data_IF_504904920952
#
_entry.id   IF_504904920952
#
_cell.length_a   1.000
_cell.length_b   1.000
_cell.length_c   1.000
_cell.angle_alpha   90.00
_cell.angle_beta   90.00
_cell.angle_gamma   90.00
#
_symmetry.space_group_name_H-M   'P 1'
#
loop_
_entity.id
_entity.type
_entity.pdbx_description
1 polymer ?
#
# COMPACT_ATOMS: atom_id res chain seq x y z
N UNK A 1 18.10 -13.68 -14.58
CA UNK A 1 17.25 -13.08 -14.75
C UNK A 1 16.56 -12.23 -14.15
N UNK A 2 16.45 -10.82 -14.27
CA UNK A 2 16.15 -9.46 -13.29
C UNK A 2 15.16 -9.63 -12.62
N UNK A 3 15.11 -9.43 -10.99
CA UNK A 3 14.52 -9.21 -10.36
C UNK A 3 14.31 -7.78 -10.45
N UNK A 4 13.10 -7.30 -11.07
CA UNK A 4 12.42 -5.99 -11.06
C UNK A 4 12.29 -5.43 -9.32
N UNK A 5 13.27 -4.34 -8.99
CA UNK A 5 12.86 -3.79 -7.90
C UNK A 5 11.96 -2.48 -7.55
N UNK A 6 10.93 -3.08 -7.25
CA UNK A 6 10.15 -1.82 -7.26
C UNK A 6 10.31 -1.30 -5.24
N UNK A 7 10.52 0.00 -5.62
CA UNK A 7 10.01 0.68 -4.14
C UNK A 7 9.06 1.05 -3.53
N UNK A 8 8.58 0.93 -2.42
CA UNK A 8 7.31 1.85 -1.90
C UNK A 8 7.56 2.05 -0.46
N UNK A 9 8.17 3.63 -0.39
CA UNK A 9 8.48 4.62 0.57
C UNK A 9 9.25 3.18 1.61
N UNK A 10 8.77 2.92 2.99
CA UNK A 10 9.68 2.83 3.73
C UNK A 10 9.98 1.26 3.54
N UNK A 11 9.51 0.22 2.20
CA UNK A 11 10.17 -1.24 2.08
C UNK A 11 10.59 -1.51 0.90
N UNK A 12 11.23 -2.54 0.56
CA UNK A 12 11.88 -2.71 -0.55
C UNK A 12 11.30 -3.86 -0.69
N UNK A 13 10.61 -4.14 -2.44
CA UNK A 13 9.82 -5.22 -2.66
C UNK A 13 10.39 -5.63 -3.73
N UNK A 14 10.43 -7.25 -3.87
CA UNK A 14 11.16 -8.47 -4.78
C UNK A 14 9.84 -8.60 -5.50
N UNK A 15 9.97 -9.13 -6.97
CA UNK A 15 8.58 -10.11 -7.25
C UNK A 15 9.49 -10.94 -7.77
N UNK A 16 9.11 -12.03 -7.79
CA UNK A 16 9.16 -13.53 -8.67
C UNK A 16 8.17 -13.99 -8.99
N UNK A 17 8.00 -13.54 -10.26
CA UNK A 17 6.55 -13.80 -11.19
C UNK A 17 6.36 -15.47 -11.77
N UNK A 18 7.30 -16.17 -11.67
CA UNK A 18 7.83 -17.65 -12.06
C UNK A 18 7.17 -18.46 -10.87
N UNK A 19 7.22 -17.88 -9.46
CA UNK A 19 6.72 -18.40 -8.07
C UNK A 19 5.29 -17.46 -7.70
N UNK A 20 5.05 -16.78 -8.64
CA UNK A 20 3.90 -15.88 -8.34
C UNK A 20 3.91 -15.54 -6.86
N UNK A 21 4.21 -14.92 -6.37
CA UNK A 21 4.44 -14.24 -5.38
C UNK A 21 5.30 -13.03 -5.41
N UNK A 22 5.87 -12.26 -4.36
CA UNK A 22 5.91 -10.91 -3.85
C UNK A 22 6.49 -10.86 -2.31
N UNK A 23 7.94 -10.17 -2.26
CA UNK A 23 8.63 -10.48 -1.01
C UNK A 23 8.28 -9.01 -0.59
N UNK A 24 8.22 -8.55 0.32
CA UNK A 24 8.32 -7.16 0.97
C UNK A 24 9.19 -7.27 2.11
N UNK A 25 10.35 -6.34 2.28
CA UNK A 25 11.17 -6.16 2.97
C UNK A 25 11.39 -4.96 3.77
N UNK A 26 11.40 -4.71 4.70
CA UNK A 26 11.71 -3.48 5.57
C UNK A 26 12.86 -2.59 5.56
N UNK A 27 12.93 -1.43 5.16
CA UNK A 27 13.78 -0.55 4.98
C UNK A 27 14.16 -0.18 6.14
N UNK A 28 15.03 -0.42 6.78
CA UNK A 28 15.65 0.20 8.06
C UNK A 28 16.30 1.09 7.96
N UNK A 29 16.28 2.59 8.42
CA UNK A 29 16.56 3.56 7.92
C UNK A 29 18.00 4.38 8.91
N UNK A 30 19.14 3.35 9.19
CA UNK A 30 20.06 3.18 10.22
C UNK A 30 20.40 4.61 10.61
N UNK A 31 20.83 4.92 9.75
CA UNK A 31 21.53 6.63 9.96
C UNK A 31 20.96 7.67 10.40
N UNK A 32 19.63 7.40 9.39
CA UNK A 32 18.55 8.58 10.04
C UNK A 32 18.32 8.67 11.29
N UNK A 33 17.83 7.20 11.87
CA UNK A 33 17.74 6.89 13.13
C UNK A 33 18.72 7.40 14.21
N UNK A 34 19.78 6.91 13.73
CA UNK A 34 21.14 7.70 14.78
C UNK A 34 21.02 9.18 14.41
N UNK A 35 21.09 9.79 13.79
CA UNK A 35 20.88 11.13 13.42
C UNK A 35 20.12 11.28 14.23
N UNK A 36 18.93 10.80 14.01
CA UNK A 36 17.52 11.71 15.04
C UNK A 36 17.43 11.50 16.36
N UNK A 37 18.20 10.23 17.26
CA UNK A 37 18.61 10.01 18.66
C UNK A 37 19.40 10.65 18.70
N UNK A 38 20.58 11.27 18.19
CA UNK A 38 21.48 12.07 18.62
C UNK A 38 21.38 13.59 18.45
N UNK A 39 20.31 13.85 17.63
CA UNK A 39 20.00 15.21 17.69
C UNK A 39 19.00 15.38 18.99
N UNK A 40 17.88 14.21 19.40
CA UNK A 40 16.74 14.25 20.40
C UNK A 40 17.96 14.38 22.23
N UNK A 41 18.94 13.62 21.89
CA UNK A 41 20.08 13.55 22.87
C UNK A 41 19.95 14.62 22.93
N UNK A 42 20.87 15.48 22.20
CA UNK A 42 21.84 16.86 22.31
C UNK A 42 20.96 18.16 22.91
N UNK A 43 19.37 17.94 22.29
CA UNK A 43 18.50 18.88 22.69
C UNK A 43 17.88 18.75 24.43
N UNK A 44 18.52 18.09 24.92
CA UNK A 44 17.94 17.86 26.47
C UNK A 44 16.52 16.83 26.91
N UNK A 45 15.81 16.77 25.74
CA UNK A 45 14.66 15.98 25.86
C UNK A 45 14.71 15.06 25.46
N UNK A 46 15.23 13.84 26.53
CA UNK A 46 14.52 12.59 26.22
C UNK A 46 12.76 12.79 26.51
N UNK A 47 12.08 12.60 25.07
CA UNK A 47 10.70 12.77 25.11
C UNK A 47 10.49 11.22 24.07
N UNK A 48 11.39 10.28 24.55
CA UNK A 48 11.07 8.74 24.02
C UNK A 48 9.61 8.67 24.16
N UNK A 49 8.82 9.21 23.60
CA UNK A 49 7.19 8.72 23.64
C UNK A 49 6.83 7.77 23.22
N UNK A 50 6.36 6.66 23.52
CA UNK A 50 6.19 5.71 23.23
C UNK A 50 4.83 5.28 22.34
N UNK A 51 3.98 6.85 22.72
CA UNK A 51 3.01 6.58 21.72
C UNK A 51 2.88 6.79 20.59
N UNK A 52 2.12 6.17 20.14
CA UNK A 52 1.82 5.83 18.40
C UNK A 52 0.65 6.93 17.70
N UNK A 53 1.11 8.34 18.04
CA UNK A 53 0.66 9.23 17.44
C UNK A 53 1.37 9.53 15.97
N UNK A 54 0.35 9.41 15.19
CA UNK A 54 0.91 9.35 13.71
C UNK A 54 1.00 10.98 13.34
N UNK A 55 0.91 12.07 13.68
CA UNK A 55 1.71 13.42 13.87
C UNK A 55 3.00 13.35 13.88
N UNK A 56 3.84 12.90 14.35
CA UNK A 56 5.05 12.85 14.65
C UNK A 56 6.04 12.04 13.28
N UNK A 57 5.81 13.00 12.38
CA UNK A 57 6.91 12.92 11.18
C UNK A 57 8.22 13.35 11.94
N UNK A 58 9.21 12.12 11.97
CA UNK A 58 10.22 12.06 12.40
C UNK A 58 11.52 11.56 13.73
N UNK A 59 10.12 10.62 14.36
CA UNK A 59 10.62 10.13 15.78
C UNK A 59 11.83 8.74 15.29
N UNK A 60 12.95 8.41 16.06
CA UNK A 60 13.92 7.58 15.58
C UNK A 60 13.13 6.55 15.44
N UNK A 61 12.04 5.86 16.29
CA UNK A 61 11.56 4.81 16.37
C UNK A 61 10.35 4.46 15.01
N UNK A 62 9.68 5.66 14.64
CA UNK A 62 9.15 5.47 13.72
C UNK A 62 9.80 4.93 12.37
N UNK A 63 10.96 6.24 12.43
CA UNK A 63 11.67 5.64 11.16
C UNK A 63 11.97 4.48 10.95
N UNK A 64 12.81 3.78 12.23
CA UNK A 64 12.93 2.26 12.04
C UNK A 64 12.05 1.53 11.98
N UNK A 65 10.47 1.28 12.43
CA UNK A 65 10.06 0.14 12.57
C UNK A 65 8.65 0.65 11.62
N UNK A 66 8.67 1.36 10.73
CA UNK A 66 7.53 1.56 10.09
C UNK A 66 7.45 0.76 9.11
N UNK A 67 8.54 0.42 8.35
CA UNK A 67 8.22 -0.95 7.60
C UNK A 67 8.07 -2.11 8.17
N UNK A 68 8.46 -2.40 9.27
CA UNK A 68 7.98 -3.37 10.19
C UNK A 68 6.44 -3.56 10.63
N UNK A 69 6.13 -2.05 11.01
CA UNK A 69 4.27 -1.84 11.17
C UNK A 69 3.56 -2.06 9.88
N UNK A 70 3.78 -1.35 9.03
CA UNK A 70 3.15 -1.65 7.50
C UNK A 70 2.87 -3.30 7.12
N UNK A 71 3.83 -3.63 7.06
CA UNK A 71 3.88 -5.80 6.84
C UNK A 71 2.97 -6.50 7.56
N UNK A 72 3.09 -5.54 8.71
CA UNK A 72 2.42 -6.57 10.01
C UNK A 72 0.47 -6.60 10.11
N UNK A 73 0.52 -5.50 9.63
CA UNK A 73 -0.83 -4.26 9.92
C UNK A 73 -1.11 -4.66 8.17
N UNK A 74 -0.65 -4.98 7.32
CA UNK A 74 -1.23 -5.58 6.04
C UNK A 74 -1.38 -7.26 5.99
N UNK A 75 -0.75 -8.29 6.83
CA UNK A 75 -0.83 -9.43 6.96
C UNK A 75 -2.23 -9.44 7.84
N UNK A 76 -1.85 -8.51 9.20
CA UNK A 76 -3.15 -9.40 9.93
C UNK A 76 -4.52 -8.08 9.27
N UNK A 77 -4.73 -7.39 8.97
CA UNK A 77 -5.70 -6.79 8.10
C UNK A 77 -6.07 -8.16 7.09
N UNK A 78 -5.61 -8.39 5.99
CA UNK A 78 -5.99 -9.47 5.46
C UNK A 78 -6.63 -10.79 6.07
N UNK A 79 -5.47 -11.43 7.11
CA UNK A 79 -6.05 -12.45 7.64
C UNK A 79 -7.47 -11.93 8.29
N UNK A 80 -7.94 -11.04 8.38
CA UNK A 80 -9.40 -10.39 9.74
C UNK A 80 -10.26 -10.56 8.20
N UNK A 81 -10.21 -9.98 7.35
CA UNK A 81 -11.10 -9.63 6.78
C UNK A 81 -11.18 -10.05 5.01
N UNK A 82 -10.31 -10.57 4.51
CA UNK A 82 -9.90 -11.15 3.73
C UNK A 82 -10.92 -10.89 2.10
N UNK A 83 -10.88 -9.62 2.31
CA UNK A 83 -11.80 -8.71 0.71
C UNK A 83 -11.26 -8.83 -0.56
N UNK A 84 -12.06 -9.28 -1.68
CA UNK A 84 -11.58 -9.50 -3.00
C UNK A 84 -10.86 -8.43 -3.69
N UNK A 85 -11.04 -7.48 -3.00
CA UNK A 85 -10.24 -6.24 -3.46
C UNK A 85 -8.44 -6.36 -3.02
N UNK A 86 -8.74 -7.27 -2.02
CA UNK A 86 -7.10 -6.87 -1.37
C UNK A 86 -6.27 -7.94 -2.13
N UNK A 87 -5.23 -7.94 -2.27
CA UNK A 87 -3.99 -8.60 -3.31
C UNK A 87 -3.98 -9.89 -2.14
N UNK A 88 -3.89 -11.36 -1.85
CA UNK A 88 -3.62 -11.94 -0.88
C UNK A 88 -1.86 -11.81 -0.08
N UNK A 89 -2.08 -11.48 1.35
CA UNK A 89 -0.93 -11.80 1.91
C UNK A 89 -0.35 -13.06 2.55
N UNK A 90 0.11 -13.84 2.34
CA UNK A 90 0.17 -15.45 2.55
C UNK A 90 0.66 -15.68 3.74
N UNK A 91 1.71 -14.60 4.01
CA UNK A 91 2.64 -14.57 5.32
C UNK A 91 3.47 -13.56 5.96
N UNK A 92 3.64 -13.42 6.91
CA UNK A 92 4.38 -11.92 7.60
C UNK A 92 5.02 -12.61 8.73
N UNK A 93 6.30 -12.30 8.79
CA UNK A 93 7.30 -12.87 9.60
C UNK A 93 7.58 -11.88 11.07
N UNK A 94 6.89 -11.33 11.84
CA UNK A 94 6.28 -10.29 12.63
C UNK A 94 6.95 -8.76 11.96
N UNK A 95 6.44 -8.76 10.64
CA UNK A 95 6.58 -7.42 9.75
C UNK A 95 8.15 -7.57 9.05
N UNK A 96 8.85 -8.37 9.10
CA UNK A 96 10.28 -8.54 8.66
C UNK A 96 10.58 -8.79 7.48
N UNK A 97 9.28 -9.64 6.86
CA UNK A 97 8.89 -10.04 5.86
C UNK A 97 7.85 -10.14 5.30
N UNK A 98 6.87 -9.85 4.67
CA UNK A 98 5.94 -10.04 4.20
C UNK A 98 5.81 -10.94 2.67
N UNK A 99 4.77 -11.89 2.61
CA UNK A 99 5.17 -12.93 1.31
C UNK A 99 3.64 -12.58 0.91
N UNK A 100 3.29 -11.45 -0.30
CA UNK A 100 1.85 -11.49 -1.06
C UNK A 100 2.01 -12.49 -2.14
N UNK A 101 0.63 -12.96 -2.52
CA UNK A 101 0.75 -13.27 -4.17
C UNK A 101 0.82 -12.20 -5.58
N UNK A 102 2.02 -12.88 -6.24
CA UNK A 102 1.89 -11.62 -7.32
C UNK A 102 0.99 -11.12 -7.96
N UNK A 103 1.01 -10.19 -8.80
CA UNK A 103 -0.38 -9.65 -9.74
C UNK A 103 0.38 -8.83 -10.47
N UNK A 104 0.09 -8.88 -11.81
CA UNK A 104 0.74 -7.74 -12.97
C UNK A 104 0.15 -6.50 -12.53
N UNK A 105 1.60 -5.41 -11.71
CA UNK A 105 1.40 -4.18 -11.38
C UNK A 105 0.40 -3.57 -12.85
N UNK A 106 0.10 -2.54 -12.29
CA UNK A 106 -0.76 -1.41 -13.40
C UNK A 106 0.16 -0.96 -13.79
N UNK A 107 0.67 -0.45 -14.94
CA UNK A 107 1.04 0.85 -15.65
C UNK A 107 0.50 2.01 -15.72
N UNK A 108 1.13 3.14 -14.91
CA UNK A 108 0.04 4.50 -15.03
C UNK A 108 -0.60 4.93 -16.35
N UNK A 109 -0.24 4.10 -17.35
CA UNK A 109 -0.77 4.46 -19.11
C UNK A 109 -1.92 3.45 -18.94
N UNK A 110 -2.22 2.24 -18.01
CA UNK A 110 -3.21 1.62 -17.84
C UNK A 110 -4.05 1.84 -17.18
N UNK A 111 -3.91 2.17 -16.27
CA UNK A 111 -4.21 3.33 -14.58
C UNK A 111 -5.12 4.52 -15.41
N UNK A 112 -4.57 5.19 -16.43
CA UNK A 112 -5.05 6.75 -16.64
C UNK A 112 -5.90 5.86 -17.68
N UNK A 113 -5.54 5.48 -18.78
CA UNK A 113 -6.76 5.09 -19.78
C UNK A 113 -7.97 4.42 -19.22
N UNK A 114 -7.92 3.88 -18.27
CA UNK A 114 -9.29 3.30 -17.71
C UNK A 114 -9.64 3.55 -16.91
N UNK A 115 -9.31 5.22 -16.47
CA UNK A 115 -9.76 6.46 -15.36
C UNK A 115 -10.27 5.74 -14.06
N UNK A 116 -9.34 5.35 -13.80
CA UNK A 116 -9.47 3.94 -12.75
C UNK A 116 -9.52 4.90 -11.24
N UNK A 117 -8.79 6.24 -10.84
CA UNK A 117 -8.88 7.39 -9.65
C UNK A 117 -10.34 7.91 -10.13
N UNK A 118 -10.90 8.14 -11.55
CA UNK A 118 -12.04 8.80 -11.41
C UNK A 118 -13.32 7.78 -11.03
N UNK A 119 -12.70 6.63 -11.31
CA UNK A 119 -14.03 5.38 -10.77
C UNK A 119 -13.91 5.13 -9.39
N UNK A 120 -13.10 5.05 -8.82
CA UNK A 120 -12.77 5.56 -7.21
C UNK A 120 -13.35 6.71 -6.49
N UNK A 121 -13.63 7.88 -7.43
CA UNK A 121 -14.00 9.03 -6.88
C UNK A 121 -15.48 9.07 -6.83
N UNK A 122 -16.05 8.18 -7.63
CA UNK A 122 -17.67 8.50 -7.90
C UNK A 122 -17.75 7.19 -6.57
N UNK A 123 -17.54 5.66 -7.03
CA UNK A 123 -17.53 4.94 -5.65
C UNK A 123 -17.65 5.20 -4.62
N UNK A 124 -16.39 5.39 -3.89
CA UNK A 124 -16.23 6.12 -3.08
C UNK A 124 -16.93 7.01 -2.14
N UNK A 125 -17.70 7.76 -3.14
CA UNK A 125 -18.55 9.16 -2.70
C UNK A 125 -16.98 10.00 -2.48
N UNK A 126 -16.21 10.23 -3.10
CA UNK A 126 -15.22 10.82 -2.72
C UNK A 126 -14.08 10.90 -1.25
N UNK A 127 -14.41 9.34 -0.30
CA UNK A 127 -13.67 8.97 0.84
C UNK A 127 -12.40 8.42 0.30
N UNK A 128 -12.12 8.16 -0.66
CA UNK A 128 -10.55 7.99 -1.55
C UNK A 128 -9.66 9.13 -0.93
N UNK A 129 -10.32 10.09 -1.37
CA UNK A 129 -9.43 11.35 -0.87
C UNK A 129 -8.60 11.57 0.79
N UNK A 130 -9.59 10.76 1.40
CA UNK A 130 -8.78 11.08 2.57
C UNK A 130 -7.03 9.91 2.72
N UNK A 131 -7.07 9.33 1.36
CA UNK A 131 -5.67 8.59 1.62
C UNK A 131 -5.47 8.43 0.25
N UNK A 132 -5.71 9.71 -0.31
CA UNK A 132 -5.38 9.93 -1.89
C UNK A 132 -3.63 9.19 -2.35
N UNK A 133 -2.76 9.49 -1.80
CA UNK A 133 -1.59 9.16 -1.72
C UNK A 133 -1.15 7.27 -2.08
N UNK A 134 -2.31 6.76 -1.85
CA UNK A 134 -2.82 5.39 -1.74
C UNK A 134 -3.32 4.62 -3.34
N UNK A 135 -4.05 5.69 -3.42
CA UNK A 135 -5.07 5.66 -4.50
C UNK A 135 -4.92 6.01 -5.75
N UNK A 136 -3.86 7.13 -5.80
CA UNK A 136 -3.60 8.10 -6.80
C UNK A 136 -2.25 6.91 -7.58
N UNK A 137 -1.83 6.29 -6.80
CA UNK A 137 -0.74 5.50 -7.75
C UNK A 137 -1.02 4.21 -8.40
N UNK A 138 -0.71 4.17 -10.20
CA UNK A 138 -1.09 2.58 -10.65
C UNK A 138 -0.12 1.36 -9.62
N UNK A 139 1.07 1.94 -9.54
CA UNK A 139 1.99 0.95 -8.88
C UNK A 139 1.43 0.27 -7.34
N UNK A 140 0.35 0.37 -6.68
CA UNK A 140 -0.26 0.17 -5.63
C UNK A 140 -1.38 -0.67 -6.00
N UNK A 141 -1.71 -0.73 -7.43
CA UNK A 141 -2.52 -1.78 -8.04
C UNK A 141 -2.19 -3.18 -8.93
N UNK A 142 -2.45 -4.12 -8.59
CA UNK A 142 -2.15 -5.17 -9.94
C UNK A 142 -3.79 -5.74 -10.56
N UNK A 143 -3.80 -6.48 -11.49
CA UNK A 143 -4.66 -6.85 -12.15
C UNK A 143 -4.59 -8.39 -12.11
N UNK A 144 -5.76 -8.85 -11.94
CA UNK A 144 -5.82 -10.50 -11.99
C UNK A 144 -6.87 -10.56 -12.32
N UNK A 145 -7.13 -11.50 -13.13
CA UNK A 145 -8.18 -12.03 -13.70
C UNK A 145 -9.52 -10.81 -14.39
N UNK A 146 -8.95 -10.05 -14.99
CA UNK A 146 -9.89 -8.74 -14.76
C UNK A 146 -10.08 -7.70 -14.20
N UNK A 147 -9.99 -7.82 -12.49
CA UNK A 147 -9.91 -7.24 -11.40
C UNK A 147 -9.05 -6.29 -10.78
N UNK A 148 -9.18 -5.78 -10.60
CA UNK A 148 -8.33 -4.64 -9.87
C UNK A 148 -7.79 -5.12 -8.47
N UNK A 149 -7.16 -5.41 -8.07
CA UNK A 149 -6.74 -5.40 -6.55
C UNK A 149 -5.44 -4.53 -5.94
N UNK A 150 -5.83 -4.31 -4.80
CA UNK A 150 -4.58 -3.33 -3.94
C UNK A 150 -4.00 -4.03 -3.25
N UNK A 151 -2.41 -3.95 -3.62
CA UNK A 151 -1.07 -4.36 -3.26
C UNK A 151 -0.12 -3.78 -2.08
N UNK A 152 -0.97 -2.51 -1.40
CA UNK A 152 -0.56 -1.68 -0.02
C UNK A 152 -1.75 -0.91 0.56
N UNK A 153 -1.92 -1.98 1.51
CA UNK A 153 -3.26 -1.32 2.35
C UNK A 153 -2.71 -1.43 3.72
N UNK A 154 -1.50 -1.09 4.00
CA UNK A 154 -1.14 -0.91 5.43
C UNK A 154 -2.01 -0.01 6.21
N UNK A 155 -2.09 1.12 5.39
CA UNK A 155 -2.63 2.55 6.15
C UNK A 155 -3.84 2.20 6.76
N UNK A 156 -4.20 2.71 7.96
CA UNK A 156 -5.15 2.77 8.79
C UNK A 156 -6.46 3.41 8.21
N UNK A 157 -6.19 4.63 7.09
CA UNK A 157 -6.64 5.30 6.44
C UNK A 157 -7.41 4.71 5.07
N UNK A 158 -6.37 3.81 4.07
CA UNK A 158 -6.84 2.74 3.57
C UNK A 158 -7.80 2.02 3.92
N UNK A 159 -7.49 1.42 5.43
CA UNK A 159 -8.21 0.03 5.38
C UNK A 159 -9.60 0.65 6.33
N UNK A 160 -9.75 1.60 6.46
CA UNK A 160 -11.29 2.35 6.72
C UNK A 160 -12.18 2.09 5.18
N UNK A 161 -11.52 2.78 4.25
CA UNK A 161 -12.19 2.75 2.85
C UNK A 161 -12.15 1.37 2.21
N UNK A 162 -11.14 0.71 2.35
CA UNK A 162 -11.38 -0.79 2.39
C UNK A 162 -12.60 -1.62 2.98
N UNK A 163 -12.89 -1.24 3.89
CA UNK A 163 -13.99 -1.92 4.73
C UNK A 163 -15.41 -1.08 4.50
N UNK A 164 -15.49 -0.14 4.03
CA UNK A 164 -16.54 0.45 3.56
C UNK A 164 -16.84 0.02 2.20
N UNK A 165 -15.68 0.50 1.10
CA UNK A 165 -16.48 0.14 -0.59
C UNK A 165 -15.67 -0.86 -0.57
N UNK A 166 -14.49 -1.48 -0.44
CA UNK A 166 -13.45 -2.68 -0.90
C UNK A 166 -14.39 -4.00 -1.66
N UNK A 167 -15.39 -4.57 -1.92
CA UNK A 167 -16.59 -5.15 -2.44
C UNK A 167 -17.14 -4.63 -3.61
N UNK A 168 -17.60 -3.72 -3.34
CA UNK A 168 -18.08 -2.26 -4.67
C UNK A 168 -16.75 -1.87 -5.22
N UNK A 169 -15.76 -1.38 -4.93
CA UNK A 169 -14.59 -1.37 -5.98
C UNK A 169 -13.79 -2.27 -6.78
N UNK A 170 -14.26 -4.05 -5.60
CA UNK A 170 -13.58 -4.74 -6.74
C UNK A 170 -14.78 -5.26 -8.15
N UNK A 171 -16.07 -4.97 -7.42
CA UNK A 171 -16.98 -5.63 -8.70
C UNK A 171 -17.48 -4.45 -9.52
N UNK A 172 -17.18 -3.21 -9.31
CA UNK A 172 -17.59 -1.96 -10.18
C UNK A 172 -16.54 -1.18 -10.97
N UNK A 173 -14.57 -1.44 -10.16
CA UNK A 173 -13.82 -0.57 -11.35
C UNK A 173 -13.55 -2.21 -12.45
N UNK A 174 -13.57 -1.34 -13.71
CA UNK A 174 -13.18 -1.85 -14.81
C UNK A 174 -11.99 -1.49 -15.40
N UNK A 175 -11.23 -2.47 -15.50
CA UNK A 175 -9.76 -1.40 -16.22
C UNK A 175 -10.26 -1.97 -18.20
N UNK A 176 -11.50 -1.94 -18.40
CA UNK A 176 -11.65 -2.17 -19.96
C UNK A 176 -11.63 -1.09 -20.33
N UNK A 177 -11.26 -0.15 -21.25
CA UNK A 177 -11.33 0.86 -21.83
C UNK A 177 -12.54 1.38 -22.11
N UNK A 178 -13.04 2.33 -22.01
CA UNK A 178 -14.76 2.47 -22.26
C UNK A 178 -15.09 2.74 -23.40
N UNK A 179 -16.10 2.28 -24.45
CA UNK A 179 -16.27 2.63 -26.05
C UNK A 179 -16.57 3.66 -25.82
N UNK A 180 -15.50 4.13 -27.34
CA UNK A 180 -16.14 5.66 -27.48
C UNK A 180 -17.28 6.20 -27.43
N UNK A 181 -18.44 5.45 -27.47
CA UNK A 181 -19.82 5.03 -27.58
C UNK A 181 -20.80 6.43 -26.25
N UNK A 182 -19.92 5.76 -25.54
CA UNK A 182 -20.72 6.22 -24.05
C UNK A 182 -20.12 7.79 -23.37
N UNK A 183 -19.40 8.91 -24.26
CA UNK A 183 -19.40 10.30 -24.42
C UNK A 183 -19.91 10.84 -24.41
N UNK A 184 -21.08 10.67 -25.06
CA UNK A 184 -21.52 11.44 -25.67
C UNK A 184 -23.30 11.62 -25.15
N UNK A 185 -23.55 11.59 -24.16
CA UNK A 185 -24.72 11.88 -22.93
C UNK A 185 -24.08 12.66 -21.51
#
# INVERSE_FOLDING_TARGET
MADKKWYFGSRRVFAFPRLGIVVKVPRFYWKRGWSRFVDGYKLGGVIFSLSWTEDQFGSCRQVLTKGLRDNWQEFVFFCRHRGPFLQPTLFSFLGFLNIQLYGKILSEEEFERAKVWRQFFYLTNQEHLSDGHHFEKAANFCAIDGHLRMVDYGSPQTRAILLKWGDALYEQVSLATPSETETQN
#
